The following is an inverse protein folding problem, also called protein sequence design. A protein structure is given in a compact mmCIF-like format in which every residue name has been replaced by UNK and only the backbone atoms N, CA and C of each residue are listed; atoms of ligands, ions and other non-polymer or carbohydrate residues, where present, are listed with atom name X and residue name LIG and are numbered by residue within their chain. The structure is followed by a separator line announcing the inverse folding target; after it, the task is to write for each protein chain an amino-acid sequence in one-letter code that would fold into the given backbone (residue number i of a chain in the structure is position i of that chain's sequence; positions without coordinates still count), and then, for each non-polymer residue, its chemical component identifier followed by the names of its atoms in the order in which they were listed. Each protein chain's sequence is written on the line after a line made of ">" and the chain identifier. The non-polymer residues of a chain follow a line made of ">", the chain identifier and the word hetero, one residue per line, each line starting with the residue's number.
data_IF_348102743072
#
_entry.id   IF_348102743072
#
_cell.length_a   1.000
_cell.length_b   1.000
_cell.length_c   1.000
_cell.angle_alpha   90.00
_cell.angle_beta   90.00
_cell.angle_gamma   90.00
#
_symmetry.space_group_name_H-M   'P 1'
#
loop_
_entity.id
_entity.type
_entity.pdbx_description
1 polymer ?
#
# COMPACT_ATOMS: atom_id res chain seq x y z
N UNK A 1 22.48 -26.12 33.65
CA UNK A 1 23.34 -26.26 32.35
C UNK A 1 21.64 -25.98 31.54
N UNK A 2 22.06 -24.93 30.76
CA UNK A 2 21.70 -24.85 29.41
C UNK A 2 20.78 -25.40 28.09
N UNK A 3 19.81 -24.99 28.17
CA UNK A 3 18.94 -25.10 26.89
C UNK A 3 19.86 -24.64 25.57
N UNK A 4 20.21 -25.76 24.75
CA UNK A 4 20.80 -25.38 23.30
C UNK A 4 19.56 -24.65 22.51
N UNK A 5 19.83 -23.71 22.25
CA UNK A 5 19.47 -22.63 21.28
C UNK A 5 20.17 -22.51 20.04
N UNK A 6 20.15 -23.41 18.91
CA UNK A 6 20.61 -22.50 17.72
C UNK A 6 19.93 -23.53 16.88
N UNK A 7 18.87 -22.97 15.89
CA UNK A 7 18.51 -23.31 14.72
C UNK A 7 17.63 -21.57 14.69
N UNK A 8 18.93 -21.60 13.49
CA UNK A 8 18.65 -20.29 12.46
C UNK A 8 17.86 -20.89 11.88
N UNK A 9 16.56 -19.20 11.82
CA UNK A 9 15.66 -19.61 10.67
C UNK A 9 16.22 -19.49 9.04
N UNK A 10 15.81 -20.28 8.27
CA UNK A 10 16.06 -20.61 7.21
C UNK A 10 16.28 -19.10 6.43
N UNK A 11 17.46 -19.35 5.33
CA UNK A 11 17.52 -18.12 4.26
C UNK A 11 16.35 -18.53 3.45
N UNK A 12 15.74 -17.41 3.07
CA UNK A 12 14.75 -17.63 2.30
C UNK A 12 15.37 -16.60 1.16
N UNK A 13 15.95 -17.62 -0.03
CA UNK A 13 16.35 -17.01 -1.14
C UNK A 13 14.76 -16.14 -2.13
N UNK A 14 14.73 -15.28 -1.83
CA UNK A 14 13.97 -14.07 -2.98
C UNK A 14 14.66 -14.92 -4.11
N UNK A 15 14.22 -15.33 -5.24
CA UNK A 15 14.60 -14.83 -6.59
C UNK A 15 15.09 -14.21 -7.22
N UNK A 16 15.95 -13.65 -7.45
CA UNK A 16 16.42 -12.06 -7.44
C UNK A 16 15.84 -11.90 -8.92
N UNK A 17 14.35 -11.78 -8.96
CA UNK A 17 13.65 -11.22 -10.18
C UNK A 17 14.48 -9.80 -10.79
N UNK A 18 14.93 -9.32 -11.80
CA UNK A 18 15.75 -8.39 -12.01
C UNK A 18 14.62 -6.99 -12.00
N UNK A 19 15.16 -6.21 -11.51
CA UNK A 19 14.46 -4.58 -11.47
C UNK A 19 14.51 -4.12 -13.03
N UNK A 20 13.35 -3.75 -13.30
CA UNK A 20 13.06 -2.51 -14.82
C UNK A 20 13.71 -1.20 -14.51
N UNK A 21 14.95 -0.73 -14.70
CA UNK A 21 15.20 0.72 -14.47
C UNK A 21 15.05 1.09 -15.42
N UNK A 22 14.58 1.19 -16.56
CA UNK A 22 13.98 1.95 -17.47
C UNK A 22 13.41 2.92 -18.06
N UNK A 23 13.72 3.98 -17.12
CA UNK A 23 12.95 5.20 -17.01
C UNK A 23 13.29 5.97 -15.37
N UNK A 24 12.24 6.50 -15.46
CA UNK A 24 12.16 8.12 -13.92
C UNK A 24 11.63 6.84 -12.74
N UNK A 25 11.32 5.74 -12.94
CA UNK A 25 11.30 4.77 -11.64
C UNK A 25 11.77 3.08 -12.12
N UNK A 26 12.32 3.14 -10.90
CA UNK A 26 12.45 1.62 -10.60
C UNK A 26 11.33 0.61 -10.37
N UNK A 27 11.22 -0.58 -11.08
CA UNK A 27 10.01 -1.53 -10.80
C UNK A 27 10.45 -2.92 -10.56
N UNK A 28 10.31 -3.64 -9.61
CA UNK A 28 10.32 -4.76 -8.96
C UNK A 28 9.22 -5.60 -8.93
N UNK A 29 9.00 -6.42 -9.89
CA UNK A 29 7.48 -7.82 -9.68
C UNK A 29 8.36 -8.87 -8.96
N UNK A 30 7.24 -8.88 -7.92
CA UNK A 30 7.92 -10.14 -7.15
C UNK A 30 7.51 -11.51 -7.64
N UNK A 31 6.83 -11.71 -8.23
CA UNK A 31 7.22 -13.00 -9.34
C UNK A 31 6.75 -12.66 -10.91
N UNK A 32 7.33 -14.14 -11.48
CA UNK A 32 7.06 -14.36 -13.11
C UNK A 32 5.06 -13.51 -13.18
N UNK A 33 4.79 -14.13 -12.71
CA UNK A 33 3.40 -13.73 -12.61
C UNK A 33 3.01 -11.99 -12.84
N UNK A 34 3.38 -11.21 -11.65
CA UNK A 34 3.76 -10.13 -11.41
C UNK A 34 4.52 -9.18 -12.54
N UNK A 35 5.20 -10.01 -12.83
CA UNK A 35 6.57 -9.42 -14.14
C UNK A 35 5.30 -9.45 -15.32
N UNK A 36 4.76 -10.46 -15.90
CA UNK A 36 3.38 -10.93 -16.72
C UNK A 36 2.94 -9.14 -16.91
N UNK A 37 1.50 -8.94 -15.42
CA UNK A 37 0.57 -8.36 -15.29
C UNK A 37 1.38 -6.81 -15.30
N UNK A 38 2.52 -6.30 -15.12
CA UNK A 38 3.53 -5.67 -15.43
C UNK A 38 3.60 -5.02 -16.75
N UNK A 39 4.09 -6.28 -17.40
CA UNK A 39 4.38 -5.93 -18.66
C UNK A 39 3.42 -5.84 -19.90
N UNK A 40 2.10 -6.20 -19.59
CA UNK A 40 0.76 -6.01 -20.03
C UNK A 40 0.58 -4.71 -19.72
N UNK A 41 0.49 -3.82 -19.04
CA UNK A 41 0.44 -2.35 -18.20
C UNK A 41 -1.25 -2.37 -18.77
N UNK A 42 -2.10 -3.02 -18.52
CA UNK A 42 -3.53 -2.72 -18.73
C UNK A 42 -4.03 -1.47 -17.61
N UNK A 43 -3.66 -1.95 -15.25
CA UNK A 43 -3.92 -0.92 -15.42
C UNK A 43 -2.70 -0.78 -13.98
N UNK A 44 -3.00 0.21 -13.38
CA UNK A 44 -2.44 0.07 -11.53
C UNK A 44 -3.08 0.96 -10.98
N UNK A 45 -3.11 0.84 -9.80
CA UNK A 45 -3.51 1.26 -8.40
C UNK A 45 -2.58 1.93 -7.65
N UNK A 46 -2.89 3.08 -7.63
CA UNK A 46 -1.78 4.41 -6.93
C UNK A 46 -2.56 4.51 -5.58
N UNK A 47 -2.11 3.52 -4.19
CA UNK A 47 -2.44 3.78 -3.26
C UNK A 47 -1.62 5.43 -2.17
N UNK A 48 -2.72 6.30 -2.13
CA UNK A 48 -1.87 7.16 -1.17
C UNK A 48 -2.52 7.03 0.18
N UNK A 49 -1.47 6.92 0.88
CA UNK A 49 -1.64 6.93 2.41
C UNK A 49 -1.98 7.92 3.43
N UNK A 50 -2.79 8.42 4.28
CA UNK A 50 -2.58 9.24 5.45
C UNK A 50 -1.16 9.55 6.20
N UNK A 51 -0.41 10.40 6.49
CA UNK A 51 0.69 10.26 7.41
C UNK A 51 2.03 10.17 6.45
N UNK A 52 1.65 9.99 5.48
CA UNK A 52 2.63 9.23 4.74
C UNK A 52 3.55 10.17 4.12
N UNK A 53 5.24 11.55 4.39
CA UNK A 53 5.34 12.32 3.35
C UNK A 53 6.35 11.65 2.47
N UNK A 54 6.51 10.58 2.43
CA UNK A 54 7.23 9.99 0.85
C UNK A 54 6.48 10.59 -0.31
N UNK A 55 5.02 10.64 -0.31
CA UNK A 55 4.65 10.93 -1.54
C UNK A 55 4.13 12.52 -1.40
N UNK A 56 5.43 12.82 -1.91
CA UNK A 56 5.46 14.19 -1.71
C UNK A 56 4.27 15.14 -3.10
N UNK A 57 3.63 16.07 -3.35
CA UNK A 57 3.49 16.93 -4.61
C UNK A 57 4.13 16.80 -5.75
N UNK A 58 5.38 16.54 -5.62
CA UNK A 58 6.61 16.66 -7.02
C UNK A 58 6.67 14.45 -7.24
N UNK A 59 6.53 13.75 -6.22
CA UNK A 59 6.40 12.72 -6.35
C UNK A 59 5.78 11.89 -6.90
N UNK A 60 4.61 12.30 -6.25
CA UNK A 60 3.39 11.53 -6.80
C UNK A 60 3.19 12.46 -8.29
N UNK A 61 3.52 13.63 -8.79
CA UNK A 61 3.07 13.72 -10.06
C UNK A 61 4.17 13.24 -11.21
N UNK A 62 5.78 13.03 -10.51
CA UNK A 62 6.09 12.06 -11.42
C UNK A 62 5.77 11.12 -12.06
N UNK A 63 5.42 10.49 -10.40
CA UNK A 63 4.61 8.82 -10.30
C UNK A 63 3.51 8.77 -11.60
N UNK A 64 2.75 9.75 -11.15
CA UNK A 64 1.03 9.94 -12.14
C UNK A 64 1.45 10.16 -13.53
N UNK A 65 2.23 11.06 -13.81
CA UNK A 65 2.50 10.97 -15.38
C UNK A 65 3.57 9.82 -15.88
N UNK A 66 4.47 8.73 -14.84
CA UNK A 66 4.82 7.70 -15.27
C UNK A 66 3.76 6.47 -15.62
N UNK A 67 3.25 6.72 -14.66
CA UNK A 67 2.15 5.72 -14.77
C UNK A 67 1.26 5.56 -15.78
N UNK A 68 0.81 7.08 -16.17
CA UNK A 68 -0.13 7.36 -17.30
C UNK A 68 0.39 6.78 -18.68
N UNK A 69 1.49 7.13 -18.72
CA UNK A 69 2.50 6.75 -19.82
C UNK A 69 2.47 5.23 -19.82
N UNK A 70 2.88 4.38 -19.28
CA UNK A 70 3.14 3.08 -18.96
C UNK A 70 1.87 2.32 -19.07
N UNK A 71 0.59 2.94 -18.62
CA UNK A 71 -0.36 1.87 -18.14
C UNK A 71 -1.71 2.59 -18.66
N UNK A 72 -2.75 1.38 -19.20
CA UNK A 72 -3.72 2.39 -20.47
C UNK A 72 -5.13 2.62 -19.33
N UNK A 73 -4.85 2.14 -17.74
CA UNK A 73 -5.90 2.75 -16.72
C UNK A 73 -4.88 3.11 -15.66
N UNK A 74 -5.21 4.53 -14.70
CA UNK A 74 -4.61 4.64 -13.96
C UNK A 74 -5.98 5.05 -12.47
N UNK A 75 -5.47 3.89 -11.71
CA UNK A 75 -6.78 4.75 -10.50
C UNK A 75 -6.18 4.86 -9.03
N UNK A 76 -6.18 6.05 -8.41
CA UNK A 76 -5.58 6.73 -7.08
C UNK A 76 -6.71 6.62 -6.45
N UNK A 77 -6.65 5.54 -5.20
CA UNK A 77 -7.23 5.32 -3.75
C UNK A 77 -6.92 5.96 -2.89
N UNK A 78 -7.38 6.48 -2.07
CA UNK A 78 -7.79 7.47 -0.70
C UNK A 78 -8.13 6.56 0.12
N UNK A 79 -6.97 6.17 1.32
CA UNK A 79 -7.91 5.16 2.44
C UNK A 79 -8.53 5.93 3.17
N UNK A 80 -9.45 6.27 3.09
CA UNK A 80 -10.39 7.46 3.99
C UNK A 80 -10.92 7.17 5.65
N UNK A 81 -11.38 5.70 5.45
CA UNK A 81 -11.49 5.09 6.54
C UNK A 81 -10.89 4.76 7.98
N UNK A 82 -9.53 4.55 7.02
CA UNK A 82 -8.60 3.62 7.84
C UNK A 82 -7.83 4.59 9.60
N UNK A 83 -8.02 5.73 9.19
CA UNK A 83 -7.47 6.74 9.98
C UNK A 83 -8.30 7.10 11.03
N UNK A 84 -9.77 6.74 11.10
CA UNK A 84 -11.11 6.87 11.95
C UNK A 84 -10.66 5.50 13.27
N UNK A 85 -10.74 4.57 12.53
CA UNK A 85 -11.05 3.51 13.22
C UNK A 85 -9.28 3.39 13.95
N UNK A 86 -8.34 3.91 13.50
CA UNK A 86 -6.83 3.31 14.29
C UNK A 86 -7.26 4.40 15.16
N UNK A 87 -7.49 5.60 15.40
CA UNK A 87 -7.67 6.40 16.31
C UNK A 87 -8.58 6.20 17.32
N UNK A 88 -9.75 5.20 17.09
CA UNK A 88 -10.42 4.81 18.03
C UNK A 88 -9.86 3.61 18.67
N UNK A 89 -9.15 2.86 18.07
CA UNK A 89 -8.52 1.91 18.74
C UNK A 89 -7.31 2.71 19.71
N UNK A 90 -6.76 3.45 19.33
CA UNK A 90 -6.21 4.01 20.10
C UNK A 90 -6.37 4.41 21.43
N UNK A 91 -7.83 4.87 22.07
CA UNK A 91 -8.87 5.34 22.84
C UNK A 91 -8.55 7.15 22.69
N UNK A 92 -9.01 7.20 21.85
CA UNK A 92 -8.87 8.97 20.88
C UNK A 92 -10.35 8.73 20.98
N UNK A 93 -10.89 10.04 21.46
CA UNK A 93 -12.44 10.20 21.52
C UNK A 93 -12.94 10.02 19.87
N UNK A 94 -14.20 9.58 19.85
CA UNK A 94 -14.99 9.93 18.76
C UNK A 94 -14.87 11.08 17.95
N UNK A 95 -15.02 11.91 18.57
CA UNK A 95 -15.18 13.57 18.13
C UNK A 95 -13.65 13.92 17.32
N UNK A 96 -12.58 13.23 18.37
CA UNK A 96 -11.53 13.54 17.93
C UNK A 96 -10.93 12.93 16.57
N UNK A 97 -11.47 11.64 16.44
CA UNK A 97 -11.15 10.65 15.60
C UNK A 97 -11.73 11.17 14.12
N UNK A 98 -12.75 11.80 14.61
CA UNK A 98 -14.04 12.17 13.46
C UNK A 98 -12.96 13.28 12.56
N UNK A 99 -12.49 14.69 13.39
CA UNK A 99 -12.27 15.54 13.28
C UNK A 99 -11.01 15.32 12.47
N UNK A 100 -9.96 14.64 12.83
CA UNK A 100 -8.49 14.21 12.60
C UNK A 100 -8.62 13.64 11.53
N UNK A 101 -9.39 12.04 11.28
CA UNK A 101 -9.70 11.76 9.96
C UNK A 101 -9.64 12.48 9.11
N UNK A 102 -11.26 13.00 8.50
CA UNK A 102 -11.39 14.36 8.11
C UNK A 102 -10.55 14.69 7.31
N UNK A 103 -9.76 16.01 8.56
CA UNK A 103 -8.81 16.91 8.16
C UNK A 103 -7.28 15.93 7.48
N UNK A 104 -7.03 14.67 7.47
CA UNK A 104 -5.93 14.30 7.41
C UNK A 104 -5.98 13.71 5.67
N UNK A 105 -7.72 13.20 5.37
CA UNK A 105 -7.91 12.91 4.18
C UNK A 105 -8.38 14.25 3.10
N UNK A 106 -9.00 15.09 3.97
CA UNK A 106 -8.52 16.34 2.60
C UNK A 106 -7.38 17.16 2.17
N UNK A 107 -6.22 16.57 3.37
CA UNK A 107 -4.71 17.25 3.01
C UNK A 107 -4.60 16.01 1.70
N UNK A 108 -4.84 14.62 2.25
CA UNK A 108 -4.49 13.52 0.88
C UNK A 108 -5.07 14.26 -0.01
N UNK A 109 -6.06 14.50 -0.23
CA UNK A 109 -7.08 14.44 -1.40
C UNK A 109 -6.59 16.00 -2.29
N UNK A 110 -6.35 17.35 -1.49
CA UNK A 110 -5.43 18.03 -2.28
C UNK A 110 -4.42 18.25 -2.73
N UNK A 111 -3.31 16.80 -1.62
CA UNK A 111 -2.01 16.52 -2.21
C UNK A 111 -2.36 16.05 -4.00
N UNK A 112 -3.52 14.51 -3.64
CA UNK A 112 -3.34 13.70 -5.35
C UNK A 112 -3.99 15.08 -5.99
N UNK A 113 -4.42 15.62 -5.99
CA UNK A 113 -5.16 17.12 -6.90
C UNK A 113 -3.94 18.25 -7.17
N UNK A 114 -3.35 18.56 -6.63
CA UNK A 114 -2.22 19.50 -6.90
C UNK A 114 -0.91 18.39 -7.74
N UNK A 115 -1.13 17.27 -7.24
CA UNK A 115 -0.30 16.44 -7.77
C UNK A 115 -0.75 15.94 -9.52
N UNK A 116 -2.35 15.75 -9.40
CA UNK A 116 -2.66 15.78 -10.86
C UNK A 116 -2.56 17.09 -11.88
N UNK A 117 -2.47 18.08 -11.16
CA UNK A 117 -2.49 19.60 -12.11
C UNK A 117 -1.29 19.71 -12.60
N UNK A 118 -0.29 19.17 -11.67
CA UNK A 118 1.65 19.06 -11.66
C UNK A 118 1.79 18.08 -13.06
N UNK A 119 1.21 16.90 -12.75
CA UNK A 119 1.53 16.06 -14.02
C UNK A 119 0.90 16.55 -15.40
N UNK A 120 -0.03 17.23 -15.55
CA UNK A 120 -0.22 17.91 -16.63
C UNK A 120 -0.69 16.82 -17.82
N UNK A 121 -1.41 15.82 -17.09
CA UNK A 121 -1.91 15.02 -17.71
C UNK A 121 -3.27 15.18 -18.30
N UNK A 122 -3.84 15.31 -19.47
CA UNK A 122 -4.75 15.77 -20.48
C UNK A 122 -6.62 15.19 -19.47
N UNK A 123 -7.31 16.05 -19.30
CA UNK A 123 -8.75 15.63 -18.76
C UNK A 123 -9.06 14.56 -18.38
N UNK A 124 -8.91 14.39 -20.26
CA UNK A 124 -10.01 12.86 -21.04
C UNK A 124 -8.99 11.83 -20.36
N UNK A 125 -8.26 11.99 -20.00
CA UNK A 125 -7.22 10.31 -19.83
C UNK A 125 -6.78 11.02 -18.16
N UNK A 126 -7.27 11.21 -17.12
CA UNK A 126 -6.85 11.57 -15.78
C UNK A 126 -7.05 10.40 -15.39
N UNK A 127 -6.41 10.11 -14.09
CA UNK A 127 -6.21 9.50 -13.64
C UNK A 127 -7.83 9.38 -12.94
N UNK A 128 -8.42 8.18 -12.36
CA UNK A 128 -9.70 8.15 -11.42
C UNK A 128 -9.25 8.23 -9.98
N UNK A 129 -9.94 9.36 -8.95
CA UNK A 129 -9.50 9.36 -7.88
C UNK A 129 -10.92 8.95 -7.00
N UNK A 130 -10.48 7.67 -6.00
CA UNK A 130 -11.31 6.72 -5.40
C UNK A 130 -11.28 7.38 -3.71
N UNK A 131 -11.88 7.29 -2.93
CA UNK A 131 -12.41 7.01 -1.56
C UNK A 131 -12.33 5.53 -1.37
N UNK A 132 -11.73 4.97 -0.47
CA UNK A 132 -11.95 4.08 -0.04
C UNK A 132 -13.47 2.95 0.24
N UNK A 133 -13.96 4.16 1.15
CA UNK A 133 -15.37 4.51 1.28
C UNK A 133 -16.46 4.06 0.05
N UNK A 134 -16.05 4.38 -0.94
CA UNK A 134 -16.27 4.76 -2.21
C UNK A 134 -16.20 3.10 -2.81
N UNK A 135 -15.71 2.31 -2.41
CA UNK A 135 -14.85 1.05 -2.52
C UNK A 135 -15.97 0.28 -2.06
N UNK A 136 -15.60 0.30 -0.78
CA UNK A 136 -16.38 -0.66 0.44
C UNK A 136 -17.81 -1.37 -0.22
N UNK A 137 -18.37 -0.83 -0.27
CA UNK A 137 -19.63 -1.00 -0.59
C UNK A 137 -20.19 -2.23 -1.80
N UNK A 138 -18.84 -2.34 -2.84
CA UNK A 138 -19.12 -3.36 -3.93
C UNK A 138 -19.04 -4.59 -3.67
N UNK A 139 -19.89 -5.61 -4.49
CA UNK A 139 -19.75 -6.64 -4.21
C UNK A 139 -18.40 -7.78 -4.31
N UNK A 140 -18.19 -7.13 -5.29
CA UNK A 140 -16.22 -7.56 -5.25
C UNK A 140 -15.36 -7.50 -4.01
N UNK A 141 -15.44 -6.23 -3.98
CA UNK A 141 -15.03 -5.69 -2.78
C UNK A 141 -15.12 -6.60 -1.60
N UNK A 142 -16.59 -6.53 -0.84
CA UNK A 142 -16.73 -7.13 -0.35
C UNK A 142 -16.32 -8.64 -0.07
N UNK A 143 -17.08 -9.45 -1.53
CA UNK A 143 -16.54 -11.42 -1.89
C UNK A 143 -14.89 -11.30 -0.83
N UNK A 144 -14.22 -9.98 -1.93
CA UNK A 144 -12.46 -10.47 -1.70
C UNK A 144 -12.10 -10.36 0.22
N UNK A 145 -12.66 -9.27 0.82
CA UNK A 145 -12.58 -9.25 2.18
C UNK A 145 -13.28 -10.09 2.96
N UNK A 146 -14.35 -10.77 2.28
CA UNK A 146 -14.77 -11.96 3.80
C UNK A 146 -13.31 -13.15 2.94
N UNK A 147 -12.98 -12.99 1.94
CA UNK A 147 -12.30 -13.96 1.70
C UNK A 147 -10.85 -13.85 2.50
N UNK A 148 -10.58 -12.73 2.55
CA UNK A 148 -9.28 -12.18 3.72
C UNK A 148 -9.26 -12.52 4.94
N UNK A 149 -10.70 -12.22 5.38
CA UNK A 149 -11.31 -12.25 6.77
C UNK A 149 -11.16 -13.87 7.07
N UNK A 150 -11.88 -14.97 6.38
CA UNK A 150 -11.83 -16.65 6.82
C UNK A 150 -10.29 -16.64 6.23
N UNK A 151 -9.51 -16.15 5.63
CA UNK A 151 -7.87 -16.60 6.05
C UNK A 151 -6.97 -16.09 7.03
N UNK A 152 -7.69 -15.00 7.72
CA UNK A 152 -6.49 -14.77 9.01
C UNK A 152 -7.47 -15.52 9.81
N UNK A 153 -8.46 -16.33 10.12
CA UNK A 153 -8.99 -17.45 11.23
C UNK A 153 -8.02 -18.37 10.83
N UNK A 154 -7.57 -19.26 9.44
CA UNK A 154 -7.08 -20.29 9.25
C UNK A 154 -5.65 -20.06 9.16
N UNK A 155 -4.82 -19.28 8.81
CA UNK A 155 -3.66 -18.67 8.56
C UNK A 155 -2.92 -18.09 9.45
N UNK A 156 -1.88 -18.32 10.08
CA UNK A 156 -1.10 -17.89 11.23
C UNK A 156 -0.51 -17.19 10.72
N UNK A 157 0.43 -17.57 9.61
CA UNK A 157 1.13 -16.67 8.83
C UNK A 157 1.00 -15.33 8.28
N UNK A 158 -0.56 -15.35 7.06
CA UNK A 158 -1.06 -13.92 7.31
C UNK A 158 -1.71 -13.38 7.85
N UNK A 159 -2.36 -13.76 9.39
CA UNK A 159 -2.42 -13.15 10.98
C UNK A 159 -1.14 -12.49 11.43
N UNK A 160 -0.10 -13.02 11.32
CA UNK A 160 1.21 -12.50 11.97
C UNK A 160 1.32 -11.21 10.88
N UNK A 161 1.38 -11.11 9.85
CA UNK A 161 1.90 -10.19 8.97
C UNK A 161 0.77 -9.12 8.34
N UNK A 162 -0.87 -9.49 9.07
CA UNK A 162 -1.50 -8.07 9.25
C UNK A 162 -1.46 -7.44 10.73
N UNK A 163 -1.11 -8.13 11.77
CA UNK A 163 -0.77 -7.55 13.18
C UNK A 163 0.74 -6.73 12.86
N UNK A 164 1.74 -7.38 11.95
CA UNK A 164 2.84 -6.40 12.17
C UNK A 164 2.02 -5.42 11.12
N UNK A 165 1.72 -5.50 10.20
CA UNK A 165 0.88 -4.03 9.95
C UNK A 165 0.81 -3.21 10.25
N UNK A 166 -0.33 -3.73 11.15
CA UNK A 166 -1.31 -2.74 12.20
C UNK A 166 -0.19 -1.93 13.24
N UNK A 167 0.36 -3.10 13.90
CA UNK A 167 1.51 -2.42 14.64
C UNK A 167 2.64 -1.46 13.96
N UNK A 168 2.47 -1.06 12.91
CA UNK A 168 3.29 -0.15 12.37
C UNK A 168 2.45 0.87 11.90
N UNK A 169 1.57 0.43 11.60
CA UNK A 169 0.33 1.44 11.27
C UNK A 169 -0.11 2.90 12.53
N UNK A 170 -0.57 1.64 13.56
CA UNK A 170 -0.67 2.48 14.74
C UNK A 170 0.41 3.05 15.32
N UNK A 171 1.60 2.50 15.36
CA UNK A 171 2.46 3.36 16.15
C UNK A 171 3.15 4.90 15.44
N UNK A 172 2.59 5.09 14.32
CA UNK A 172 2.40 6.46 13.70
C UNK A 172 1.98 7.72 14.42
N UNK A 173 1.13 7.40 15.55
CA UNK A 173 0.16 7.98 15.59
C UNK A 173 0.45 8.33 17.51
N UNK A 174 1.52 7.36 18.26
CA UNK A 174 1.99 7.42 19.17
C UNK A 174 3.30 8.08 19.31
N UNK A 175 4.07 8.62 18.84
CA UNK A 175 4.56 9.73 19.65
C UNK A 175 5.90 8.89 19.83
N UNK A 176 6.44 7.46 19.30
CA UNK A 176 7.39 6.52 19.57
C UNK A 176 7.24 5.76 20.79
N UNK A 177 5.98 5.69 21.48
CA UNK A 177 5.34 4.48 21.79
C UNK A 177 4.82 3.23 20.96
N UNK A 178 4.81 2.44 21.81
CA UNK A 178 4.33 0.88 21.11
C UNK A 178 2.90 0.74 21.35
N UNK A 179 1.92 0.68 20.04
CA UNK A 179 1.07 0.00 20.12
C UNK A 179 0.66 -1.10 21.58
N UNK A 180 -0.27 -1.44 22.50
CA UNK A 180 -0.71 -2.32 23.15
C UNK A 180 -0.96 -3.84 21.90
N UNK A 181 -0.83 -4.83 22.38
CA UNK A 181 -1.22 -5.96 21.79
C UNK A 181 -2.98 -6.05 21.55
N UNK A 182 -3.83 -5.36 22.50
CA UNK A 182 -5.15 -5.45 21.97
C UNK A 182 -5.53 -4.38 21.01
N UNK A 183 -4.47 -3.47 20.92
CA UNK A 183 -4.74 -2.14 19.92
C UNK A 183 -4.33 -2.85 18.34
N UNK A 184 -3.34 -3.62 18.43
CA UNK A 184 -2.87 -4.24 17.65
C UNK A 184 -3.68 -5.04 17.00
N UNK A 185 -4.38 -6.20 17.75
CA UNK A 185 -5.75 -6.81 17.51
C UNK A 185 -6.71 -6.25 16.53
N UNK A 186 -7.11 -5.03 17.29
CA UNK A 186 -7.97 -4.31 16.98
C UNK A 186 -7.77 -3.34 15.68
N UNK A 187 -6.86 -2.76 15.90
CA UNK A 187 -6.10 -2.32 14.41
C UNK A 187 -6.23 -3.39 13.19
N UNK A 188 -6.38 -4.52 13.18
CA UNK A 188 -6.48 -5.20 11.99
C UNK A 188 -7.28 -5.04 11.04
N UNK A 189 -8.26 -4.01 11.50
CA UNK A 189 -9.22 -3.94 10.54
C UNK A 189 -8.86 -3.32 9.11
N UNK A 190 -7.33 -2.13 9.69
CA UNK A 190 -6.66 -1.21 8.58
C UNK A 190 -5.99 -2.01 7.50
N UNK A 191 -5.33 -3.05 7.76
CA UNK A 191 -4.49 -4.08 6.49
C UNK A 191 -5.70 -4.94 6.14
N UNK A 192 -7.18 -5.30 6.74
CA UNK A 192 -8.09 -5.87 5.89
C UNK A 192 -8.72 -5.02 5.14
N UNK A 193 -8.71 -3.68 5.14
CA UNK A 193 -9.41 -2.92 4.28
C UNK A 193 -8.26 -2.39 2.84
N UNK A 194 -7.36 -2.88 3.10
CA UNK A 194 -6.30 -3.03 2.16
C UNK A 194 -6.44 -4.39 1.32
N UNK A 195 -6.44 -5.20 1.74
CA UNK A 195 -5.63 -6.71 1.73
C UNK A 195 -6.74 -6.84 0.16
N UNK A 196 -8.11 -6.41 -0.21
CA UNK A 196 -8.71 -6.89 -1.32
C UNK A 196 -8.14 -6.47 -2.47
N UNK A 197 -7.21 -5.10 -2.57
CA UNK A 197 -6.33 -4.34 -3.94
C UNK A 197 -5.34 -5.67 -4.04
N UNK A 198 -4.73 -5.95 -3.08
CA UNK A 198 -3.76 -7.17 -3.26
C UNK A 198 -4.49 -8.41 -3.55
N UNK A 199 -5.67 -8.66 -3.62
CA UNK A 199 -6.08 -10.19 -4.17
C UNK A 199 -6.90 -9.93 -5.38
N UNK A 200 -7.57 -8.38 -5.25
CA UNK A 200 -8.58 -8.71 -7.26
C UNK A 200 -8.30 -7.29 -7.11
N UNK A 201 -7.38 -6.27 -7.27
CA UNK A 201 -7.78 -4.71 -7.88
C UNK A 201 -8.18 -5.35 -9.14
N UNK A 202 -7.94 -5.93 -10.04
CA UNK A 202 -8.68 -6.18 -11.74
C UNK A 202 -9.61 -6.60 -11.43
N UNK A 203 -10.24 -7.26 -10.70
CA UNK A 203 -12.09 -7.94 -10.31
C UNK A 203 -12.85 -6.47 -9.94
N UNK A 204 -11.67 -5.95 -9.11
CA UNK A 204 -12.80 -4.42 -8.48
C UNK A 204 -13.14 -2.93 -9.62
N UNK A 205 -11.69 -3.27 -10.10
CA UNK A 205 -12.02 -2.16 -11.27
C UNK A 205 -12.48 -2.51 -12.67
N UNK A 206 -12.89 -3.48 -12.74
CA UNK A 206 -13.45 -4.56 -13.87
C UNK A 206 -12.17 -4.34 -15.28
N UNK A 207 -11.56 -4.54 -14.71
CA UNK A 207 -10.30 -4.47 -15.70
C UNK A 207 -9.42 -6.06 -15.99
N UNK A 208 -8.81 -6.33 -17.08
CA UNK A 208 -7.96 -7.67 -18.05
C UNK A 208 -6.79 -7.87 -16.43
N UNK A 209 -6.30 -7.04 -16.48
CA UNK A 209 -5.44 -7.33 -15.32
C UNK A 209 -5.27 -5.74 -14.55
N UNK A 210 -4.15 -5.84 -13.19
CA UNK A 210 -4.34 -4.67 -12.32
C UNK A 210 -2.36 -4.96 -11.36
N UNK A 211 -1.87 -3.62 -11.58
CA UNK A 211 -0.80 -3.62 -10.58
C UNK A 211 -1.14 -3.19 -9.38
N UNK A 212 -0.69 -3.67 -8.35
CA UNK A 212 -0.60 -2.92 -7.07
C UNK A 212 1.24 -2.68 -7.01
N UNK A 213 1.45 -1.42 -6.02
CA UNK A 213 2.61 -1.41 -5.58
C UNK A 213 2.72 -0.78 -4.02
N UNK A 214 4.06 -0.78 -3.88
CA UNK A 214 4.40 0.41 -3.33
C UNK A 214 5.98 0.17 -2.70
N UNK A 215 6.66 1.61 -2.04
CA UNK A 215 7.61 1.58 -2.72
C UNK A 215 8.91 1.07 -1.71
N UNK A 216 8.46 0.44 -0.55
CA UNK A 216 9.05 -0.91 -0.21
C UNK A 216 8.81 -1.99 0.21
N UNK A 217 9.68 -3.16 0.32
CA UNK A 217 8.88 -4.82 0.51
C UNK A 217 8.06 -4.71 1.40
N UNK A 218 7.21 -5.61 1.21
CA UNK A 218 5.92 -5.50 2.08
C UNK A 218 5.68 -7.16 2.64
N UNK A 219 5.98 -7.74 3.69
CA UNK A 219 6.35 -8.96 3.91
C UNK A 219 4.61 -9.78 3.56
N UNK A 220 3.91 -8.98 3.56
CA UNK A 220 2.56 -9.67 3.54
C UNK A 220 2.36 -9.75 1.59
N UNK A 221 2.91 -8.90 0.86
CA UNK A 221 3.18 -9.12 -0.67
C UNK A 221 3.83 -10.48 -1.02
N UNK A 222 5.51 -11.01 -0.27
CA UNK A 222 5.67 -12.00 0.02
C UNK A 222 4.46 -12.81 0.08
N UNK A 223 4.44 -12.99 0.90
CA UNK A 223 3.24 -14.11 1.25
C UNK A 223 2.38 -14.35 0.59
N UNK A 224 1.48 -13.55 -0.18
CA UNK A 224 0.21 -13.86 -0.91
C UNK A 224 0.68 -14.26 -2.21
N UNK A 225 1.95 -13.43 -2.88
CA UNK A 225 1.99 -13.85 -4.25
C UNK A 225 3.07 -14.82 -4.47
N UNK A 226 4.00 -15.69 -3.42
CA UNK A 226 5.29 -15.66 -3.96
C UNK A 226 4.70 -17.71 -3.25
N UNK A 227 2.92 -18.17 -2.51
CA UNK A 227 3.34 -19.00 -1.89
C UNK A 227 1.73 -19.44 -2.50
N UNK A 228 1.60 -20.33 -2.45
CA UNK A 228 0.42 -21.51 -2.62
C UNK A 228 -0.48 -21.09 -1.55
N UNK A 229 -0.68 -20.30 -1.26
CA UNK A 229 -1.83 -20.23 -0.07
C UNK A 229 -3.13 -20.36 -0.65
N UNK A 230 -4.08 -20.33 0.57
CA UNK A 230 -5.59 -20.02 0.04
C UNK A 230 -5.94 -18.69 -0.15
N UNK A 231 -5.67 -17.91 0.13
CA UNK A 231 -5.58 -16.50 -0.14
C UNK A 231 -4.67 -16.42 -1.06
N UNK A 232 -4.50 -17.08 -2.45
CA UNK A 232 -4.25 -15.94 -3.55
C UNK A 232 -4.65 -15.28 -4.18
N UNK A 233 -3.95 -14.32 -4.56
CA UNK A 233 -4.42 -13.26 -5.35
C UNK A 233 -5.29 -14.09 -6.91
N UNK A 234 -5.83 -13.02 -7.56
CA UNK A 234 -6.09 -13.59 -8.70
C UNK A 234 -5.66 -13.53 -9.62
N UNK A 235 -5.56 -14.36 -11.11
CA UNK A 235 -4.91 -14.49 -12.00
C UNK A 235 -4.36 -13.29 -12.94
N UNK A 236 -5.00 -12.34 -12.81
CA UNK A 236 -4.91 -10.95 -12.96
C UNK A 236 -4.39 -9.80 -12.28
N UNK A 237 -4.09 -10.44 -10.59
CA UNK A 237 -3.42 -9.55 -10.03
C UNK A 237 -1.95 -9.65 -9.83
N UNK A 238 -1.48 -8.29 -10.13
CA UNK A 238 0.40 -8.10 -9.69
C UNK A 238 0.14 -7.24 -8.54
N UNK A 239 1.92 -7.35 -8.51
CA UNK A 239 2.13 -6.58 -7.15
C UNK A 239 3.93 -6.34 -7.39
N UNK A 240 4.43 -5.15 -7.28
CA UNK A 240 5.49 -4.50 -7.27
C UNK A 240 6.21 -3.67 -6.51
N UNK A 241 7.51 -3.90 -6.34
CA UNK A 241 8.06 -2.50 -5.61
C UNK A 241 8.32 -1.54 -6.56
N UNK A 242 8.04 -0.47 -5.93
CA UNK A 242 8.44 0.82 -7.29
C UNK A 242 8.78 2.09 -6.46
N UNK A 243 9.90 2.03 -7.27
CA UNK A 243 10.68 3.53 -6.38
C UNK A 243 11.17 4.51 -7.31
N UNK A 244 11.83 5.96 -6.97
CA UNK A 244 12.03 6.22 -8.16
C UNK A 244 13.68 5.59 -8.24
N UNK A 245 14.12 5.96 -9.64
CA UNK A 245 15.65 5.63 -10.23
C UNK A 245 16.19 6.24 -9.49
N UNK A 246 17.44 6.48 -9.32
CA UNK A 246 18.19 6.91 -9.01
C UNK A 246 18.82 7.36 -10.12
N UNK A 247 18.40 9.31 -10.32
CA UNK A 247 19.16 9.71 -11.00
C UNK A 247 20.83 9.37 -10.89
N UNK A 248 21.42 9.39 -11.57
CA UNK A 248 23.23 9.46 -11.41
C UNK A 248 23.40 10.98 -10.88
N UNK A 249 24.09 10.79 -9.61
CA UNK A 249 24.11 12.01 -8.48
C UNK A 249 24.88 12.67 -9.23
N UNK A 250 24.37 14.03 -9.52
CA UNK A 250 25.50 15.10 -9.06
C UNK A 250 25.42 15.36 -7.67
N UNK A 251 26.93 15.83 -6.83
CA UNK A 251 27.16 15.83 -5.27
C UNK A 251 25.97 15.58 -4.14
N UNK A 252 25.94 15.15 -3.73
CA UNK A 252 24.88 14.58 -2.40
C UNK A 252 24.86 15.76 -1.59
N UNK A 253 23.52 16.19 -1.37
CA UNK A 253 22.96 16.68 -0.42
C UNK A 253 22.29 15.65 0.93
N UNK A 254 22.78 15.30 1.69
CA UNK A 254 21.99 14.61 2.72
C UNK A 254 21.07 15.76 3.06
N UNK A 255 19.60 15.18 3.05
CA UNK A 255 18.42 16.07 3.98
C UNK A 255 17.12 15.70 3.71
N UNK A 256 16.71 14.45 4.35
CA UNK A 256 14.82 14.22 4.34
C UNK A 256 14.77 13.27 5.22
N UNK A 257 15.02 13.16 6.75
CA UNK A 257 14.03 12.45 7.81
C UNK A 257 14.05 13.41 8.88
N UNK A 258 13.82 14.56 8.90
CA UNK A 258 13.29 15.42 10.26
C UNK A 258 12.38 16.44 9.84
N UNK A 259 11.28 16.48 9.23
CA UNK A 259 10.38 17.26 9.25
C UNK A 259 8.98 16.92 9.78
N UNK A 260 8.57 15.81 10.42
CA UNK A 260 6.98 15.00 10.62
C UNK A 260 6.88 15.36 12.02
N UNK A 261 7.90 15.99 12.96
CA UNK A 261 7.65 16.35 14.35
C UNK A 261 7.63 18.24 13.98
N UNK A 262 6.40 18.34 13.57
CA UNK A 262 6.06 19.99 14.03
C UNK A 262 4.81 20.43 13.42
N UNK A 263 3.60 20.34 14.20
CA UNK A 263 2.41 20.94 13.83
C UNK A 263 1.63 20.53 15.22
N UNK A 264 1.93 21.10 16.60
CA UNK A 264 1.16 20.91 17.36
C UNK A 264 -0.67 21.59 16.97
#
# INVERSE_FOLDING_TARGET
>A
MRADSSKRPPDITTENIPADTSGEFSVTPITDNCRRVYEEGRHIVVGVSHGNCYFSVKLLSELLRWSHVRFTRVDVVIPDIALRENLLVLGRSAEYAERKSRQETNAVRNRVVRALLAARIPPSSAPHVHLLSDLVGGSVYRALRERAEAALHQDGEIRRACLRMSRLALGKYLGGAAPTEDQVRAGIRYPLAELPFFLGSSQIFGVPSSLCFYHKPIPLADILFSRKTDLAPAPGQGYAVIRPSRRPSGPASRFQESACTRAN
#
